data_IF_100727850125
#
_entry.id   IF_100727850125
#
_cell.length_a   1.000
_cell.length_b   1.000
_cell.length_c   1.000
_cell.angle_alpha   90.00
_cell.angle_beta   90.00
_cell.angle_gamma   90.00
#
_symmetry.space_group_name_H-M   'P 1'
#
loop_
_entity.id
_entity.type
_entity.pdbx_description
1 polymer ?
#
# COMPACT_ATOMS: atom_id res chain seq x y z
N UNK A 1 38.30 33.55 40.91
CA UNK A 1 38.13 32.08 41.00
C UNK A 1 36.84 31.99 39.96
N UNK A 2 37.01 31.28 39.22
CA UNK A 2 36.24 31.31 37.39
C UNK A 2 35.08 30.08 37.69
N UNK A 3 34.16 30.80 37.17
CA UNK A 3 33.24 29.31 36.42
C UNK A 3 31.77 29.71 35.55
N UNK A 4 31.91 30.64 34.36
CA UNK A 4 30.60 30.92 33.35
C UNK A 4 30.49 29.52 32.80
N UNK A 5 29.70 28.65 32.57
CA UNK A 5 30.22 27.22 31.80
C UNK A 5 28.92 27.66 30.43
N UNK A 6 29.54 27.87 29.82
CA UNK A 6 29.25 28.37 28.21
C UNK A 6 28.00 27.39 28.11
N UNK A 7 26.55 28.33 27.91
CA UNK A 7 25.67 26.94 27.03
C UNK A 7 25.29 27.18 25.41
N UNK A 8 26.49 27.46 24.95
CA UNK A 8 26.44 27.94 23.29
C UNK A 8 26.63 26.41 22.36
N UNK A 9 27.07 25.06 23.28
CA UNK A 9 26.98 24.19 22.23
C UNK A 9 26.22 23.32 22.30
N UNK A 10 24.72 23.33 22.92
CA UNK A 10 23.84 22.14 22.46
C UNK A 10 22.98 22.31 21.90
N UNK A 11 22.74 23.89 21.13
CA UNK A 11 21.66 24.03 19.91
C UNK A 11 22.41 23.37 18.49
N UNK A 12 23.14 23.29 18.49
CA UNK A 12 24.29 23.16 17.07
C UNK A 12 23.77 21.55 16.63
N UNK A 13 23.66 20.58 17.83
CA UNK A 13 23.74 18.79 17.29
C UNK A 13 21.84 18.96 17.03
N UNK A 14 20.86 19.55 17.28
CA UNK A 14 19.58 19.51 17.95
C UNK A 14 18.68 20.14 16.10
N UNK A 15 19.88 20.92 15.75
CA UNK A 15 19.44 21.62 14.22
C UNK A 15 19.36 20.41 13.29
N UNK A 16 20.59 19.45 13.52
CA UNK A 16 21.46 18.64 12.16
C UNK A 16 20.42 17.68 12.36
N UNK A 17 19.79 17.31 13.26
CA UNK A 17 18.56 16.00 13.12
C UNK A 17 17.58 16.08 12.58
N UNK A 18 17.39 17.50 12.34
CA UNK A 18 15.91 17.40 11.28
C UNK A 18 16.35 17.54 10.03
N UNK A 19 17.55 17.55 9.56
CA UNK A 19 17.83 17.89 8.02
C UNK A 19 17.16 16.82 7.34
N UNK A 20 17.15 15.71 7.67
CA UNK A 20 17.90 14.53 7.21
C UNK A 20 16.34 13.58 6.19
N UNK A 21 15.44 14.26 6.49
CA UNK A 21 14.10 12.96 6.11
C UNK A 21 13.60 13.98 4.69
N UNK A 22 14.33 14.71 3.74
CA UNK A 22 14.03 15.32 2.76
C UNK A 22 14.50 15.06 1.29
N UNK A 23 15.21 13.91 1.87
CA UNK A 23 16.25 13.12 0.54
C UNK A 23 15.49 11.99 0.08
N UNK A 24 14.33 11.56 1.05
CA UNK A 24 13.62 10.44 0.34
C UNK A 24 11.98 11.12 -0.51
N UNK A 25 11.91 12.29 -0.11
CA UNK A 25 10.42 12.62 -0.85
C UNK A 25 10.84 12.92 -2.73
N UNK A 26 11.81 13.63 -2.96
CA UNK A 26 11.81 13.84 -4.64
C UNK A 26 12.37 12.67 -5.56
N UNK A 27 12.66 11.24 -4.76
CA UNK A 27 12.90 10.27 -5.24
C UNK A 27 11.75 9.59 -5.30
N UNK A 28 11.14 9.59 -4.65
CA UNK A 28 9.67 8.54 -5.08
C UNK A 28 8.64 9.35 -6.05
N UNK A 29 9.16 10.87 -6.35
CA UNK A 29 8.06 11.28 -7.14
C UNK A 29 8.79 11.33 -8.75
N UNK A 30 10.43 10.81 -8.48
CA UNK A 30 10.64 10.69 -9.87
C UNK A 30 10.55 9.38 -10.23
N UNK A 31 10.83 8.51 -9.33
CA UNK A 31 9.89 7.12 -9.70
C UNK A 31 8.39 6.61 -9.92
N UNK A 32 7.74 7.78 -9.71
CA UNK A 32 6.29 7.51 -10.03
C UNK A 32 6.25 7.87 -11.22
N UNK A 33 7.12 9.16 -12.17
CA UNK A 33 6.85 9.66 -13.08
C UNK A 33 7.80 8.72 -14.22
N UNK A 34 8.45 8.12 -14.26
CA UNK A 34 9.60 8.05 -15.42
C UNK A 34 8.57 6.12 -15.32
N UNK A 35 8.30 5.90 -16.97
CA UNK A 35 8.17 4.56 -17.10
C UNK A 35 8.73 3.24 -15.72
N UNK A 36 8.30 2.50 -15.18
CA UNK A 36 8.63 1.44 -14.56
C UNK A 36 9.18 0.10 -14.96
N UNK A 37 10.44 0.36 -14.46
CA UNK A 37 11.77 -0.46 -14.83
C UNK A 37 12.16 -1.82 -13.46
N UNK A 38 12.04 -1.71 -12.43
CA UNK A 38 12.39 -2.25 -11.14
C UNK A 38 11.51 -2.23 -10.24
N UNK A 39 9.98 -2.24 -10.39
CA UNK A 39 9.41 -2.27 -9.48
C UNK A 39 8.03 -1.88 -10.38
N UNK A 40 6.60 -1.79 -9.79
CA UNK A 40 5.07 -0.84 -10.29
C UNK A 40 4.55 -0.79 -9.68
N UNK A 41 5.26 0.56 -8.94
CA UNK A 41 4.62 1.43 -7.84
C UNK A 41 2.92 1.70 -7.48
N UNK A 42 2.51 2.22 -8.52
CA UNK A 42 0.91 2.23 -8.02
C UNK A 42 0.02 1.54 -9.99
N UNK A 43 -1.07 1.07 -9.51
CA UNK A 43 -2.29 0.88 -10.84
C UNK A 43 -1.89 1.54 -11.70
N UNK A 44 -1.83 1.15 -13.10
CA UNK A 44 -1.64 1.96 -14.15
C UNK A 44 0.05 2.29 -14.54
N UNK A 45 1.23 1.96 -13.42
CA UNK A 45 2.51 1.99 -14.30
C UNK A 45 3.19 3.23 -13.55
N UNK A 46 2.79 4.51 -14.13
CA UNK A 46 3.44 5.96 -13.50
C UNK A 46 2.38 6.64 -13.38
N UNK A 47 2.32 7.72 -13.08
CA UNK A 47 1.72 8.84 -12.87
C UNK A 47 0.67 9.38 -14.01
N UNK A 48 1.37 8.85 -15.22
CA UNK A 48 0.78 8.95 -16.73
C UNK A 48 -0.27 7.75 -16.67
N UNK A 49 -0.78 6.99 -16.38
CA UNK A 49 -1.66 5.75 -16.28
C UNK A 49 -1.15 5.22 -17.46
N UNK A 50 -0.04 5.07 -18.01
CA UNK A 50 0.07 4.73 -19.60
C UNK A 50 0.03 2.98 -19.38
N UNK A 51 0.17 2.48 -18.51
CA UNK A 51 0.01 1.03 -18.58
C UNK A 51 1.18 0.21 -19.12
N UNK A 52 2.78 1.26 -19.50
CA UNK A 52 3.84 0.85 -20.06
C UNK A 52 4.70 0.61 -19.74
N UNK A 53 5.53 -1.13 -19.45
CA UNK A 53 7.18 -1.15 -19.11
C UNK A 53 8.23 -0.97 -20.44
N UNK A 54 9.60 0.03 -20.11
CA UNK A 54 10.35 -0.31 -21.05
C UNK A 54 11.36 -1.69 -21.41
N UNK A 55 10.92 -2.76 -20.50
CA UNK A 55 11.25 -3.83 -20.05
C UNK A 55 11.56 -4.42 -21.43
N UNK A 56 12.20 -5.00 -22.14
CA UNK A 56 12.12 -5.79 -23.88
C UNK A 56 12.55 -7.26 -23.63
N UNK A 57 12.75 -7.74 -22.45
CA UNK A 57 13.69 -9.50 -22.04
C UNK A 57 12.57 -10.23 -22.81
N UNK A 58 11.37 -10.09 -22.31
CA UNK A 58 10.00 -10.81 -23.24
C UNK A 58 9.63 -10.00 -24.37
N UNK A 59 9.73 -10.51 -25.48
CA UNK A 59 9.86 -9.92 -27.04
C UNK A 59 8.57 -11.11 -27.72
N UNK A 60 8.25 -10.49 -28.96
CA UNK A 60 7.72 -11.15 -30.17
C UNK A 60 8.61 -12.49 -30.54
N UNK A 61 9.61 -12.59 -29.92
CA UNK A 61 10.58 -13.65 -30.97
C UNK A 61 10.73 -14.98 -29.40
N UNK A 62 10.45 -14.47 -28.58
CA UNK A 62 10.55 -15.45 -27.68
C UNK A 62 9.31 -15.51 -26.29
N UNK A 63 8.36 -14.72 -26.47
CA UNK A 63 7.03 -14.80 -25.54
C UNK A 63 6.16 -16.47 -26.02
N UNK A 64 6.25 -16.92 -26.98
CA UNK A 64 6.32 -18.40 -27.33
C UNK A 64 6.67 -19.54 -26.02
N UNK A 65 8.00 -19.11 -25.29
CA UNK A 65 8.80 -20.20 -25.03
C UNK A 65 7.91 -19.41 -23.18
N UNK A 66 7.46 -18.83 -22.78
CA UNK A 66 7.04 -18.49 -21.37
C UNK A 66 6.46 -19.76 -20.43
N UNK A 67 6.68 -19.68 -19.30
CA UNK A 67 6.48 -20.64 -18.75
C UNK A 67 6.00 -19.98 -17.45
N UNK A 68 5.38 -20.93 -16.42
CA UNK A 68 5.05 -19.87 -14.74
C UNK A 68 6.36 -20.58 -13.95
N UNK A 69 6.67 -19.34 -13.61
CA UNK A 69 8.16 -19.74 -12.42
C UNK A 69 7.33 -19.90 -11.14
N UNK A 70 6.25 -20.07 -10.53
CA UNK A 70 5.60 -19.88 -9.23
C UNK A 70 4.20 -19.25 -9.46
N UNK A 71 3.31 -20.48 -8.81
CA UNK A 71 2.14 -19.31 -8.32
C UNK A 71 2.16 -19.21 -6.78
N UNK A 72 1.08 -18.06 -6.70
CA UNK A 72 0.79 -18.17 -4.70
C UNK A 72 -0.66 -18.36 -4.71
N UNK A 73 -0.88 -18.97 -3.45
CA UNK A 73 -1.96 -18.55 -3.14
C UNK A 73 -2.55 -17.59 -2.07
N UNK A 74 -3.66 -17.72 -1.50
CA UNK A 74 -4.43 -16.14 -1.25
C UNK A 74 -5.07 -16.57 -0.46
N UNK A 75 -4.92 -18.04 0.30
CA UNK A 75 -5.21 -18.68 1.72
C UNK A 75 -6.57 -18.29 1.47
N UNK A 76 -7.62 -18.85 0.18
CA UNK A 76 -9.05 -19.23 0.52
C UNK A 76 -9.74 -17.76 -0.30
N UNK A 77 -8.88 -16.66 0.74
CA UNK A 77 -9.50 -15.22 -0.26
C UNK A 77 -10.15 -15.16 -1.59
N UNK A 78 -11.63 -14.74 -1.22
CA UNK A 78 -12.10 -14.03 -2.50
C UNK A 78 -12.46 -15.15 -3.74
N UNK A 79 -12.69 -16.29 -2.88
CA UNK A 79 -12.93 -17.36 -4.14
C UNK A 79 -14.50 -17.81 -4.30
N UNK A 80 -15.35 -17.29 -3.44
CA UNK A 80 -16.62 -17.16 -3.56
C UNK A 80 -17.45 -16.94 -5.23
N UNK A 81 -18.80 -17.35 -5.53
CA UNK A 81 -19.37 -16.50 -6.66
C UNK A 81 -19.58 -14.86 -6.80
N UNK A 82 -19.53 -14.42 -5.59
CA UNK A 82 -20.19 -12.80 -5.20
C UNK A 82 -18.68 -12.24 -5.48
N UNK A 83 -17.23 -12.75 -5.47
CA UNK A 83 -16.01 -11.70 -5.43
C UNK A 83 -15.55 -11.73 -7.14
N UNK A 84 -14.78 -10.55 -7.26
CA UNK A 84 -14.08 -10.25 -8.54
C UNK A 84 -13.06 -10.22 -8.15
N UNK A 85 -12.12 -10.59 -8.75
CA UNK A 85 -10.43 -10.39 -9.01
C UNK A 85 -9.83 -9.15 -10.18
N UNK A 86 -10.43 -7.90 -9.53
CA UNK A 86 -9.82 -6.84 -10.45
C UNK A 86 -8.71 -5.99 -10.02
N UNK A 87 -8.14 -6.22 -8.70
CA UNK A 87 -6.93 -5.20 -8.73
C UNK A 87 -5.67 -5.73 -9.33
N UNK A 88 -5.03 -4.73 -9.69
CA UNK A 88 -3.58 -5.04 -10.54
C UNK A 88 -2.41 -4.81 -9.48
N UNK A 89 -2.12 -6.00 -9.27
CA UNK A 89 -0.62 -5.74 -8.31
C UNK A 89 0.26 -4.81 -8.26
N UNK A 90 1.01 -4.22 -7.56
CA UNK A 90 1.62 -3.53 -7.41
C UNK A 90 3.19 -3.84 -6.84
N UNK A 91 4.21 -4.03 -7.25
CA UNK A 91 5.55 -3.85 -6.73
C UNK A 91 6.47 -3.41 -6.12
N UNK A 92 6.92 -3.41 -5.10
CA UNK A 92 8.01 -2.45 -4.32
C UNK A 92 9.31 -3.34 -3.92
N UNK A 93 10.46 -2.96 -3.88
CA UNK A 93 11.55 -3.58 -3.45
C UNK A 93 11.50 -5.31 -3.10
N UNK A 94 11.10 -5.94 -4.35
CA UNK A 94 10.67 -7.18 -4.65
C UNK A 94 9.71 -7.63 -4.13
N UNK A 95 8.63 -7.36 -3.79
CA UNK A 95 7.39 -7.78 -2.88
C UNK A 95 6.07 -7.41 -3.81
N UNK A 96 5.18 -8.52 -4.81
CA UNK A 96 4.25 -8.13 -5.29
C UNK A 96 3.14 -7.89 -3.78
N UNK A 97 2.50 -6.81 -4.04
CA UNK A 97 1.07 -7.04 -3.12
C UNK A 97 0.02 -6.74 -3.96
N UNK A 98 -1.05 -7.77 -3.67
CA UNK A 98 -2.13 -7.54 -3.84
C UNK A 98 -3.71 -7.65 -3.06
N UNK A 99 -4.43 -7.25 -3.37
CA UNK A 99 -6.00 -6.64 -2.67
C UNK A 99 -7.08 -7.75 -3.33
N UNK A 100 -7.58 -8.87 -2.84
CA UNK A 100 -8.76 -9.73 -3.36
C UNK A 100 -9.78 -9.10 -3.51
N UNK A 101 -10.97 -9.77 -3.84
CA UNK A 101 -12.48 -9.19 -3.88
C UNK A 101 -12.83 -9.00 -2.54
N UNK A 102 -12.33 -9.72 -1.39
CA UNK A 102 -12.50 -9.93 -0.17
C UNK A 102 -12.30 -8.56 0.90
N UNK A 103 -11.18 -7.90 0.09
CA UNK A 103 -10.07 -6.46 0.59
C UNK A 103 -9.28 -7.23 1.81
N UNK A 104 -9.04 -8.47 1.38
CA UNK A 104 -7.68 -9.32 1.92
C UNK A 104 -6.65 -8.48 1.20
N UNK A 105 -5.16 -7.99 2.15
CA UNK A 105 -4.37 -7.90 1.42
C UNK A 105 -3.10 -9.06 1.54
N UNK A 106 -2.65 -9.12 0.34
CA UNK A 106 -1.25 -10.27 0.64
C UNK A 106 0.28 -9.58 0.43
N UNK A 107 0.84 -9.66 0.74
CA UNK A 107 2.09 -9.49 0.82
C UNK A 107 3.04 -10.99 0.22
N UNK A 108 3.62 -10.77 -1.50
CA UNK A 108 4.03 -12.17 -2.00
C UNK A 108 5.58 -11.70 -2.59
N UNK A 109 6.80 -12.91 -2.07
CA UNK A 109 8.05 -12.20 -2.29
C UNK A 109 8.06 -12.77 -3.90
N UNK A 110 8.56 -12.06 -4.52
CA UNK A 110 8.18 -11.50 -6.07
C UNK A 110 9.49 -13.13 -6.73
N UNK A 111 10.48 -13.14 -6.00
CA UNK A 111 11.46 -14.45 -5.96
C UNK A 111 10.94 -15.59 -5.87
N UNK A 112 10.36 -16.11 -4.76
CA UNK A 112 9.89 -17.20 -4.53
C UNK A 112 8.00 -17.98 -4.51
N UNK A 113 7.46 -16.70 -4.59
CA UNK A 113 6.15 -16.56 -4.78
C UNK A 113 5.92 -17.05 -3.46
N UNK A 114 6.09 -17.08 -2.36
CA UNK A 114 5.71 -17.24 -1.23
C UNK A 114 4.80 -15.94 -0.67
N UNK A 115 3.87 -15.94 0.43
CA UNK A 115 3.53 -14.85 0.98
C UNK A 115 3.93 -14.65 1.88
N UNK A 116 4.26 -13.28 2.28
CA UNK A 116 5.76 -12.71 3.64
C UNK A 116 4.60 -12.35 4.75
N UNK A 117 3.35 -11.84 4.32
CA UNK A 117 2.59 -11.62 5.71
C UNK A 117 0.88 -11.44 4.73
N UNK A 118 -0.14 -11.81 5.36
CA UNK A 118 -1.66 -11.30 4.95
C UNK A 118 -2.31 -10.53 6.07
N UNK A 119 -3.10 -9.55 5.36
CA UNK A 119 -4.12 -8.91 6.56
C UNK A 119 -5.48 -8.87 6.14
N UNK A 120 -6.33 -9.54 6.79
CA UNK A 120 -7.63 -9.76 6.75
C UNK A 120 -8.51 -8.79 7.17
N UNK A 121 -9.58 -8.38 6.27
CA UNK A 121 -10.22 -7.14 6.46
C UNK A 121 -11.82 -7.33 7.26
N UNK A 122 -11.68 -9.08 7.02
CA UNK A 122 -12.72 -9.45 7.82
C UNK A 122 -14.38 -8.30 7.63
N UNK A 123 -14.66 -8.21 6.30
CA UNK A 123 -16.10 -7.16 5.58
C UNK A 123 -17.05 -8.26 6.74
N UNK A 124 -18.30 -7.46 6.75
CA UNK A 124 -19.80 -8.04 6.90
C UNK A 124 -20.52 -9.02 6.06
N UNK A 125 -20.37 -10.21 5.41
CA UNK A 125 -20.91 -10.94 4.90
C UNK A 125 -21.92 -10.28 4.73
N UNK A 126 -22.88 -9.94 5.17
CA UNK A 126 -24.33 -9.33 4.73
C UNK A 126 -24.52 -8.09 4.13
N UNK A 127 -23.25 -7.28 3.93
CA UNK A 127 -23.15 -6.10 2.76
C UNK A 127 -24.06 -6.91 1.80
N UNK A 128 -24.87 -6.55 1.08
CA UNK A 128 -25.96 -6.59 0.19
C UNK A 128 -26.11 -5.63 -0.95
N UNK A 129 -25.21 -4.22 -0.33
CA UNK A 129 -25.69 -2.71 -1.06
C UNK A 129 -24.69 -2.76 -2.37
N UNK A 130 -24.61 -3.57 -2.95
CA UNK A 130 -23.56 -3.60 -3.57
C UNK A 130 -23.85 -3.73 -5.18
N UNK A 131 -24.19 -3.39 -6.43
CA UNK A 131 -24.46 -3.53 -7.56
C UNK A 131 -23.45 -4.91 -8.18
N UNK A 132 -22.61 -5.50 -7.89
CA UNK A 132 -21.54 -5.16 -9.34
C UNK A 132 -20.80 -6.45 -9.09
N UNK A 133 -20.64 -7.00 -7.47
CA UNK A 133 -20.07 -8.25 -7.15
C UNK A 133 -19.15 -7.28 -5.88
N UNK A 134 -18.70 -7.85 -5.16
CA UNK A 134 -17.42 -7.69 -4.17
C UNK A 134 -16.24 -7.87 -4.90
N UNK A 135 -15.72 -6.29 -5.05
CA UNK A 135 -14.42 -5.82 -5.95
C UNK A 135 -13.39 -4.95 -5.61
N UNK A 136 -12.33 -5.43 -5.64
CA UNK A 136 -11.07 -4.42 -5.29
C UNK A 136 -10.51 -4.27 -6.08
N UNK A 137 -10.25 -2.52 -6.90
CA UNK A 137 -9.19 -2.34 -8.09
C UNK A 137 -7.80 -2.24 -7.82
N UNK A 138 -7.23 -2.64 -6.52
CA UNK A 138 -6.01 -2.19 -5.65
C UNK A 138 -5.94 -1.25 -4.79
N UNK A 139 -4.78 -1.05 -4.47
CA UNK A 139 -3.82 -0.23 -3.62
C UNK A 139 -3.60 1.11 -4.20
N UNK A 140 -2.77 1.62 -3.19
CA UNK A 140 -1.29 2.47 -3.38
C UNK A 140 -0.58 2.16 -2.46
N UNK A 141 0.96 2.58 -2.56
CA UNK A 141 1.91 3.01 -1.75
C UNK A 141 2.31 4.56 -1.59
N UNK A 142 2.77 4.18 -0.25
CA UNK A 142 3.29 5.80 -0.03
C UNK A 142 3.90 5.62 1.36
N UNK A 143 5.09 6.44 1.69
CA UNK A 143 5.66 6.53 3.12
C UNK A 143 5.49 5.17 4.48
N UNK A 144 6.24 3.92 3.59
CA UNK A 144 5.97 2.82 3.32
C UNK A 144 4.78 2.09 3.92
N UNK A 145 3.69 2.87 3.77
CA UNK A 145 2.53 1.97 3.55
C UNK A 145 1.32 1.60 2.58
N UNK A 146 1.08 0.86 2.64
CA UNK A 146 -0.38 0.21 1.66
C UNK A 146 -1.87 0.71 2.38
N UNK A 147 -2.13 1.52 1.19
CA UNK A 147 -3.48 2.16 1.15
C UNK A 147 -4.42 1.50 0.78
N UNK A 148 -5.42 1.19 1.13
CA UNK A 148 -6.51 0.66 1.14
C UNK A 148 -8.05 1.02 1.15
N UNK A 149 -8.94 1.48 0.22
CA UNK A 149 -10.27 1.83 0.24
C UNK A 149 -10.94 -0.18 0.67
N UNK A 150 -11.93 -0.31 1.47
CA UNK A 150 -12.66 -1.30 1.64
C UNK A 150 -14.14 -0.79 1.43
N UNK A 151 -14.73 -2.32 0.98
CA UNK A 151 -16.08 -2.63 0.40
C UNK A 151 -17.14 -1.72 1.70
N UNK A 152 -16.51 -1.81 2.96
CA UNK A 152 -17.65 -1.28 4.50
C UNK A 152 -17.28 0.42 4.21
N UNK A 153 -16.48 0.87 2.93
CA UNK A 153 -16.33 1.96 3.50
C UNK A 153 -15.57 2.73 4.33
N UNK A 154 -14.58 1.49 4.53
CA UNK A 154 -13.48 2.19 5.49
C UNK A 154 -11.77 2.57 4.52
N UNK A 155 -10.82 3.70 4.97
CA UNK A 155 -9.69 3.67 4.81
C UNK A 155 -8.73 2.38 5.49
N UNK A 156 -8.10 2.02 5.25
CA UNK A 156 -6.96 1.63 5.74
C UNK A 156 -5.31 1.71 5.62
N UNK A 157 -4.88 1.77 6.28
CA UNK A 157 -3.25 2.09 6.26
C UNK A 157 -2.38 0.56 7.07
N UNK A 158 -1.65 -0.21 6.21
CA UNK A 158 -0.80 -1.22 6.29
C UNK A 158 0.31 -0.64 6.55
N UNK A 159 1.20 -1.36 7.13
CA UNK A 159 2.86 -1.31 7.17
C UNK A 159 3.00 -1.86 6.28
N UNK A 160 3.62 -1.65 5.22
CA UNK A 160 4.54 -2.91 3.88
C UNK A 160 4.98 -4.03 4.84
N UNK A 161 6.10 -3.61 5.77
CA UNK A 161 7.05 -5.18 6.45
C UNK A 161 6.08 -5.93 6.91
N UNK A 162 4.05 -5.57 7.22
CA UNK A 162 3.66 -6.50 7.88
C UNK A 162 3.97 -6.20 9.22
N UNK A 163 3.93 -4.75 9.98
CA UNK A 163 4.48 -4.51 11.62
C UNK A 163 2.92 -4.20 12.23
N UNK A 164 3.21 -4.49 13.61
CA UNK A 164 2.08 -4.49 14.46
C UNK A 164 0.71 -2.95 14.36
N UNK A 165 1.83 -1.67 13.59
CA UNK A 165 0.52 -0.89 13.01
C UNK A 165 0.02 -0.57 12.10
N UNK A 166 -0.85 -1.36 11.91
CA UNK A 166 -2.18 -1.41 11.18
C UNK A 166 -3.01 -0.26 11.63
N UNK A 167 -3.37 0.52 10.94
CA UNK A 167 -4.40 1.61 11.39
C UNK A 167 -6.12 1.78 10.54
N UNK A 168 -6.93 1.76 11.02
CA UNK A 168 -8.62 1.63 10.15
C UNK A 168 -9.15 2.56 10.21
N UNK A 169 -9.68 3.41 9.16
CA UNK A 169 -10.73 4.70 9.72
C UNK A 169 -11.29 4.76 9.11
N UNK A 170 -13.02 5.15 9.19
CA UNK A 170 -14.16 4.90 8.06
C UNK A 170 -13.82 6.26 7.05
N UNK A 171 -13.29 6.02 6.10
CA UNK A 171 -13.59 6.76 4.42
C UNK A 171 -15.22 7.08 4.12
N UNK A 172 -16.02 6.39 4.68
CA UNK A 172 -17.60 6.84 4.43
C UNK A 172 -18.31 7.26 5.62
N UNK A 173 -18.40 8.62 5.72
CA UNK A 173 -19.29 9.19 7.31
C UNK A 173 -20.55 8.43 6.53
N UNK A 174 -21.30 8.09 7.31
CA UNK A 174 -22.75 7.57 6.85
C UNK A 174 -23.28 9.14 7.84
N UNK A 175 -24.09 9.76 7.16
CA UNK A 175 -24.82 10.89 7.40
C UNK A 175 -25.86 10.84 8.50
N UNK A 176 -25.36 10.94 9.57
CA UNK A 176 -25.86 11.67 10.75
C UNK A 176 -26.61 13.81 10.59
N UNK A 177 -27.49 14.13 9.78
CA UNK A 177 -27.34 15.52 9.85
C UNK A 177 -26.28 16.02 8.75
N UNK A 178 -26.12 17.43 9.31
CA UNK A 178 -25.56 18.45 8.61
C UNK A 178 -24.00 18.34 9.03
N UNK A 179 -23.34 17.84 9.26
CA UNK A 179 -21.53 17.87 9.85
C UNK A 179 -21.47 16.79 9.22
N UNK A 180 -20.48 17.92 7.76
CA UNK A 180 -19.30 17.13 7.54
C UNK A 180 -18.07 17.27 8.06
N UNK A 181 -17.00 16.77 8.68
CA UNK A 181 -16.10 16.45 9.51
C UNK A 181 -16.32 16.55 11.13
N UNK A 182 -15.94 15.33 11.60
CA UNK A 182 -15.08 15.33 12.91
C UNK A 182 -13.82 15.58 12.82
N UNK A 183 -13.04 16.37 13.22
CA UNK A 183 -11.76 16.35 13.19
C UNK A 183 -10.65 15.33 13.46
N UNK A 184 -9.87 15.31 13.07
CA UNK A 184 -8.44 14.60 13.32
C UNK A 184 -7.87 14.95 14.24
N UNK A 185 -8.01 13.47 15.50
CA UNK A 185 -7.57 13.47 16.21
C UNK A 185 -6.56 12.52 16.46
N UNK A 186 -5.09 13.21 17.17
CA UNK A 186 -4.14 12.60 17.12
C UNK A 186 -3.92 10.98 17.16
N UNK A 187 -3.22 10.53 17.08
CA UNK A 187 -2.09 8.91 16.72
C UNK A 187 -2.46 8.31 18.59
N UNK A 188 -3.19 7.56 18.56
CA UNK A 188 -3.28 6.69 19.70
C UNK A 188 -3.14 4.89 18.92
N UNK A 189 -2.34 4.18 19.21
CA UNK A 189 -1.65 3.11 19.31
C UNK A 189 -2.91 1.93 19.92
N UNK A 190 -3.49 1.24 19.35
CA UNK A 190 -4.44 0.04 19.79
C UNK A 190 -4.09 -0.48 20.71
N UNK A 191 -4.99 -0.98 21.87
CA UNK A 191 -4.48 -1.76 23.25
C UNK A 191 -4.39 -3.80 22.27
N UNK A 192 -3.86 -4.11 23.09
CA UNK A 192 -3.64 -5.88 23.04
C UNK A 192 -4.73 -6.30 22.50
#
# INVERSE_FOLDING_TARGET
MQNKIRWTFVLAALVVLLASNSALYPKLSDDLSAPPTDGWLKSGGNLFNQNYSPLTQINRQNVANLKGVWRARLEGSGLATKYSGEAQPVVHDGVVYIVTGADDVFAISVKTGKTLWNYEARLDEKITTVCCGWTSRGMSLGEGKIFVGQLDGRLVALDEKGGLHNYRRPALFRRDGDRWFRGWREWHTGPH
#
